data_IF_249815835316
#
_entry.id   IF_249815835316
#
_cell.length_a   1.000
_cell.length_b   1.000
_cell.length_c   1.000
_cell.angle_alpha   90.00
_cell.angle_beta   90.00
_cell.angle_gamma   90.00
#
_symmetry.space_group_name_H-M   'P 1'
#
loop_
_entity.id
_entity.type
_entity.pdbx_description
1 polymer ?
#
# COMPACT_ATOMS: atom_id res chain seq x y z
N UNK A 1 -16.43 -19.81 6.36
CA UNK A 1 -16.88 -18.72 5.32
C UNK A 1 -15.44 -18.83 4.28
N UNK A 2 -15.76 -19.26 3.03
CA UNK A 2 -14.92 -19.05 1.83
C UNK A 2 -14.53 -18.02 1.60
N UNK A 3 -13.55 -16.92 1.75
CA UNK A 3 -13.38 -15.66 1.16
C UNK A 3 -13.47 -16.01 -0.26
N UNK A 4 -14.05 -15.19 -1.33
CA UNK A 4 -14.19 -15.15 -2.69
C UNK A 4 -12.89 -13.44 -2.89
N UNK A 5 -12.02 -14.07 -3.99
CA UNK A 5 -10.65 -13.34 -3.90
C UNK A 5 -11.02 -12.16 -5.19
N UNK A 6 -11.52 -12.96 -5.95
CA UNK A 6 -11.69 -12.30 -7.24
C UNK A 6 -11.80 -10.61 -7.09
N UNK A 7 -12.28 -9.80 -6.19
CA UNK A 7 -12.37 -8.41 -5.83
C UNK A 7 -11.44 -7.57 -4.72
N UNK A 8 -10.94 -9.29 -3.97
CA UNK A 8 -9.68 -8.36 -3.08
C UNK A 8 -8.42 -8.57 -3.85
N UNK A 9 -8.26 -8.77 -5.14
CA UNK A 9 -7.00 -8.52 -6.30
C UNK A 9 -6.91 -7.13 -6.48
N UNK A 10 -8.22 -6.26 -6.95
CA UNK A 10 -7.84 -5.18 -7.53
C UNK A 10 -7.29 -4.19 -5.87
N UNK A 11 -8.78 -4.17 -5.09
CA UNK A 11 -8.05 -3.88 -4.16
C UNK A 11 -6.55 -3.50 -3.46
N UNK A 12 -6.13 -4.46 -3.05
CA UNK A 12 -4.52 -5.29 -2.78
C UNK A 12 -4.03 -4.46 -3.97
N UNK A 13 -4.34 -4.98 -5.09
CA UNK A 13 -3.02 -4.46 -6.06
C UNK A 13 -2.90 -2.39 -6.41
N UNK A 14 -4.08 -1.58 -5.85
CA UNK A 14 -3.97 -0.35 -5.78
C UNK A 14 -3.43 0.03 -4.76
N UNK A 15 -3.85 -0.63 -3.42
CA UNK A 15 -3.08 -0.31 -2.08
C UNK A 15 -1.49 -0.27 -2.41
N UNK A 16 -1.11 -1.45 -2.80
CA UNK A 16 0.42 -1.89 -3.20
C UNK A 16 1.06 -0.97 -3.94
N UNK A 17 0.26 -0.41 -5.31
CA UNK A 17 0.82 -0.05 -6.34
C UNK A 17 0.98 1.78 -5.37
N UNK A 18 -0.66 2.16 -5.14
CA UNK A 18 -0.50 3.43 -4.07
C UNK A 18 0.71 3.61 -3.18
N UNK A 19 1.33 2.90 -2.53
CA UNK A 19 1.94 2.80 -1.27
C UNK A 19 3.83 2.92 -2.37
N UNK A 20 3.59 1.98 -3.00
CA UNK A 20 5.16 1.60 -4.02
C UNK A 20 5.67 3.23 -4.58
N UNK A 21 4.19 3.99 -4.85
CA UNK A 21 4.36 5.56 -5.29
C UNK A 21 5.38 6.35 -4.98
N UNK A 22 5.00 6.47 -3.29
CA UNK A 22 5.33 7.16 -2.43
C UNK A 22 6.28 6.29 -1.31
N UNK A 23 7.05 5.16 -1.10
CA UNK A 23 7.81 4.77 -0.63
C UNK A 23 9.35 6.04 -0.68
N UNK A 24 9.96 5.51 -0.09
CA UNK A 24 9.78 4.88 1.60
C UNK A 24 8.94 5.80 2.56
N UNK A 25 8.14 6.34 2.17
CA UNK A 25 7.42 7.38 3.28
C UNK A 25 6.17 6.88 3.52
N UNK A 26 6.00 6.61 4.77
CA UNK A 26 4.33 5.61 5.26
C UNK A 26 3.63 6.88 4.57
N UNK A 27 2.32 6.47 3.95
CA UNK A 27 1.45 7.13 3.53
C UNK A 27 -0.41 6.65 3.45
N UNK A 28 -1.07 7.06 4.32
CA UNK A 28 -2.74 7.32 4.36
C UNK A 28 -3.10 6.70 3.48
N UNK A 29 -3.91 5.74 3.55
CA UNK A 29 -4.85 5.04 2.69
C UNK A 29 -6.09 5.08 3.14
N UNK A 30 -7.21 6.06 2.54
CA UNK A 30 -8.20 5.86 2.55
C UNK A 30 -8.88 5.42 1.98
N UNK A 31 -10.44 4.74 1.80
CA UNK A 31 -11.19 4.44 1.14
C UNK A 31 -11.45 4.46 -0.13
N UNK A 32 -11.51 6.61 -0.02
CA UNK A 32 -11.73 6.70 -1.51
C UNK A 32 -10.63 7.00 -2.44
N UNK A 33 -9.12 6.71 -1.96
CA UNK A 33 -8.13 6.14 -2.85
C UNK A 33 -8.08 5.31 -3.51
N UNK A 34 -9.21 4.18 -3.06
CA UNK A 34 -9.12 2.62 -3.37
C UNK A 34 -10.47 2.14 -4.55
N UNK A 35 -11.25 3.16 -3.74
CA UNK A 35 -12.71 2.77 -4.61
C UNK A 35 -13.74 4.52 -5.00
N UNK A 36 -12.85 4.84 -5.92
CA UNK A 36 -13.82 6.00 -6.55
C UNK A 36 -14.96 6.17 -6.82
N UNK A 37 -15.60 6.97 -6.19
CA UNK A 37 -17.29 7.39 -6.59
C UNK A 37 -17.95 6.20 -5.73
N UNK A 38 -17.63 5.51 -4.59
CA UNK A 38 -18.40 4.12 -4.11
C UNK A 38 -18.67 4.67 -2.43
N UNK A 39 -18.68 5.76 -2.14
CA UNK A 39 -18.76 6.53 -0.64
C UNK A 39 -20.12 5.17 0.04
N UNK A 40 -21.06 5.45 -0.66
CA UNK A 40 -22.28 4.63 -0.03
C UNK A 40 -22.30 3.02 0.19
N UNK A 41 -21.37 2.05 -0.43
CA UNK A 41 -20.80 1.62 -0.56
C UNK A 41 -20.55 0.29 0.45
N UNK A 42 -21.55 -0.48 1.00
CA UNK A 42 -20.67 -0.90 2.77
C UNK A 42 -20.24 -1.65 2.29
N UNK A 43 -20.46 -2.69 1.26
CA UNK A 43 -19.60 -4.08 0.72
C UNK A 43 -18.43 -3.46 0.79
N UNK A 44 -18.18 -2.41 -0.43
CA UNK A 44 -16.72 -2.35 -0.71
C UNK A 44 -16.07 -1.62 0.37
N UNK A 45 -16.39 -0.82 1.29
CA UNK A 45 -15.84 -0.68 2.70
C UNK A 45 -15.29 -1.82 3.67
N UNK A 46 -15.97 -2.92 3.52
CA UNK A 46 -15.83 -4.42 4.66
C UNK A 46 -14.71 -4.36 3.39
N UNK A 47 -14.91 -5.15 2.23
CA UNK A 47 -13.38 -5.04 1.30
C UNK A 47 -12.64 -4.41 1.52
N UNK A 48 -12.03 -3.11 1.45
CA UNK A 48 -11.41 -2.28 1.90
C UNK A 48 -10.33 -2.17 3.13
N UNK A 49 -11.06 -2.28 4.36
CA UNK A 49 -10.97 -2.72 5.82
C UNK A 49 -10.10 -4.15 5.81
N UNK A 50 -11.38 -5.40 5.20
CA UNK A 50 -10.50 -6.19 4.85
C UNK A 50 -9.47 -6.76 4.31
N UNK A 51 -8.97 -5.56 3.28
CA UNK A 51 -7.60 -5.94 2.47
C UNK A 51 -6.58 -5.18 3.37
N UNK A 52 -6.79 -4.18 3.82
CA UNK A 52 -5.80 -3.54 4.71
C UNK A 52 -5.17 -4.95 5.59
N UNK A 53 -6.01 -5.35 6.44
CA UNK A 53 -5.77 -6.44 7.61
C UNK A 53 -5.09 -7.64 7.03
N UNK A 54 -5.67 -8.15 5.57
CA UNK A 54 -5.00 -9.00 5.14
C UNK A 54 -3.24 -9.04 5.05
N UNK A 55 -3.35 -7.56 4.18
CA UNK A 55 -2.01 -7.25 3.39
C UNK A 55 -1.03 -7.22 4.58
N UNK A 56 -1.65 -6.44 5.69
CA UNK A 56 -0.64 -6.76 6.72
C UNK A 56 -0.57 -8.03 7.39
N UNK A 57 -1.48 -8.73 7.47
CA UNK A 57 -0.89 -10.11 8.29
C UNK A 57 -0.15 -10.94 7.27
N UNK A 58 -0.36 -10.83 6.12
CA UNK A 58 0.68 -11.41 5.09
C UNK A 58 2.09 -10.63 5.06
N UNK A 59 2.30 -9.35 6.25
CA UNK A 59 3.69 -8.63 6.02
C UNK A 59 3.92 -8.25 5.06
N UNK A 60 2.64 -7.69 4.15
CA UNK A 60 3.36 -7.02 2.87
C UNK A 60 3.23 -5.27 3.00
N UNK A 61 2.77 -4.77 3.83
CA UNK A 61 2.50 -3.64 4.53
C UNK A 61 2.76 -3.64 6.02
N UNK A 62 3.42 -2.48 6.40
CA UNK A 62 3.29 -2.12 7.97
C UNK A 62 2.92 -0.60 8.50
N UNK A 63 1.96 -0.40 9.60
CA UNK A 63 1.30 1.12 9.76
C UNK A 63 2.96 1.83 10.13
N UNK A 64 2.66 3.17 10.40
CA UNK A 64 3.44 4.00 10.84
C UNK A 64 3.21 4.27 12.49
N UNK A 65 4.13 4.10 12.87
CA UNK A 65 4.15 4.49 14.65
C UNK A 65 3.63 5.88 14.95
N UNK A 66 2.20 6.09 14.98
CA UNK A 66 1.57 7.58 15.11
C UNK A 66 0.32 7.47 14.63
N UNK A 67 -0.20 6.77 13.46
CA UNK A 67 -0.94 6.48 12.33
C UNK A 67 -1.66 5.30 12.30
N UNK A 68 -2.95 5.45 12.62
CA UNK A 68 -3.75 4.20 12.47
C UNK A 68 -4.05 3.91 10.76
N UNK A 69 -3.82 4.80 10.01
CA UNK A 69 -4.55 4.88 9.26
C UNK A 69 -3.20 4.92 7.40
N UNK A 70 -2.07 5.28 8.19
CA UNK A 70 -0.93 5.42 7.42
C UNK A 70 -0.17 4.54 7.14
N UNK A 71 0.49 3.55 6.31
CA UNK A 71 0.95 2.34 5.54
C UNK A 71 2.58 2.66 5.21
N UNK A 72 2.90 1.68 5.12
CA UNK A 72 4.33 1.89 4.19
C UNK A 72 5.01 -0.20 3.82
N UNK A 73 5.27 0.17 2.49
CA UNK A 73 5.89 -1.49 2.17
C UNK A 73 6.78 -2.26 3.08
N UNK A 74 6.96 -3.04 3.59
CA UNK A 74 7.70 -4.11 4.01
C UNK A 74 8.74 -4.28 3.23
N UNK A 75 9.68 -4.88 3.48
CA UNK A 75 10.47 -5.57 2.79
C UNK A 75 9.99 -6.96 1.78
N UNK A 76 9.05 -7.65 2.41
CA UNK A 76 8.19 -8.57 1.78
C UNK A 76 7.29 -7.82 0.57
N UNK A 77 6.73 -6.48 0.95
CA UNK A 77 5.75 -5.98 0.07
C UNK A 77 6.84 -5.37 -1.14
N UNK A 78 7.71 -4.53 -0.81
CA UNK A 78 8.81 -4.19 -2.15
C UNK A 78 8.95 -5.59 -2.17
N UNK A 79 9.41 -6.89 -2.36
CA UNK A 79 10.22 -7.94 -3.31
C UNK A 79 9.09 -8.12 -4.90
N UNK A 80 7.89 -7.76 -4.06
CA UNK A 80 6.62 -7.54 -5.42
C UNK A 80 6.72 -6.66 -6.21
N UNK A 81 7.83 -6.01 -6.05
CA UNK A 81 8.22 -4.85 -7.00
C UNK A 81 9.26 -5.31 -7.78
N UNK A 82 9.58 -5.24 -8.78
CA UNK A 82 10.80 -5.20 -9.32
C UNK A 82 12.01 -4.35 -9.35
N UNK A 83 13.51 -4.34 -9.91
CA UNK A 83 14.28 -3.53 -10.02
C UNK A 83 13.71 -1.83 -10.25
N UNK A 84 12.56 -1.41 -10.27
CA UNK A 84 12.67 0.13 -10.92
C UNK A 84 12.09 0.67 -9.64
N UNK A 85 11.74 -0.19 -8.24
CA UNK A 85 11.79 0.73 -6.84
C UNK A 85 13.01 0.88 -6.34
N UNK A 86 14.26 -0.22 -6.25
CA UNK A 86 15.09 0.29 -6.37
C UNK A 86 16.31 0.86 -6.81
N UNK A 87 15.99 0.87 -8.55
CA UNK A 87 16.29 2.15 -8.91
C UNK A 87 16.08 3.15 -8.06
N UNK A 88 14.70 3.47 -8.28
CA UNK A 88 14.07 5.00 -7.61
C UNK A 88 14.78 5.51 -6.33
N UNK A 89 15.08 4.46 -5.47
CA UNK A 89 15.70 4.10 -4.05
C UNK A 89 17.06 5.12 -4.25
N UNK A 90 17.90 4.64 -5.03
CA UNK A 90 19.01 4.11 -5.37
C UNK A 90 19.07 5.92 -6.02
N UNK A 91 18.82 6.29 -7.28
CA UNK A 91 18.46 7.54 -7.49
C UNK A 91 17.62 8.54 -6.42
N UNK A 92 16.97 8.72 -5.32
CA UNK A 92 16.70 9.09 -4.17
C UNK A 92 17.75 9.26 -3.56
N UNK A 93 18.79 8.29 -2.90
CA UNK A 93 19.77 8.39 -2.15
C UNK A 93 21.16 9.07 -2.79
N UNK A 94 21.01 8.99 -4.15
CA UNK A 94 22.33 10.31 -4.97
C UNK A 94 21.79 11.32 -4.86
N UNK A 95 20.98 11.72 -4.75
CA UNK A 95 20.60 12.77 -5.23
C UNK A 95 20.62 13.66 -3.87
N UNK A 96 19.87 13.30 -2.51
CA UNK A 96 20.10 13.54 -1.22
C UNK A 96 21.46 13.94 -0.63
N UNK A 97 22.87 13.15 -1.34
CA UNK A 97 23.99 13.57 -1.45
C UNK A 97 24.72 14.14 -2.23
N UNK A 98 24.08 14.46 -3.01
CA UNK A 98 24.36 16.12 -3.87
C UNK A 98 24.14 17.35 -3.24
N UNK A 99 23.72 17.27 -2.40
CA UNK A 99 22.45 18.66 -2.04
C UNK A 99 23.78 18.97 -0.41
N UNK A 100 24.97 18.49 -0.50
CA UNK A 100 25.42 18.55 0.70
C UNK A 100 26.90 19.09 0.09
#
# INVERSE_FOLDING_TARGET
MSINFSHFDESSVMILKLLSKHFPTPTEIGFNDVFVDAETDIDKRAAHIGTLAFLRHEDLIAHDVGSASSFILTRKGLALFNEDIIKRLKDQLKNAKNTN
#
